data_IF_336445013209
#
_entry.id   IF_336445013209
#
_cell.length_a   1.000
_cell.length_b   1.000
_cell.length_c   1.000
_cell.angle_alpha   90.00
_cell.angle_beta   90.00
_cell.angle_gamma   90.00
#
_symmetry.space_group_name_H-M   'P 1'
#
loop_
_entity.id
_entity.type
_entity.pdbx_description
1 polymer ?
#
# COMPACT_ATOMS: atom_id res chain seq x y z
N UNK A 1 18.55 9.44 -5.67
CA UNK A 1 18.27 9.47 -3.72
C UNK A 1 17.02 8.96 -3.54
N UNK A 2 16.99 8.20 -2.92
CA UNK A 2 15.59 7.76 -2.45
C UNK A 2 15.21 8.52 -1.81
N UNK A 3 13.35 9.05 -2.18
CA UNK A 3 12.85 9.83 -1.27
C UNK A 3 12.16 8.80 -0.17
N UNK A 4 12.66 9.38 1.23
CA UNK A 4 11.91 8.37 2.43
C UNK A 4 10.66 9.15 2.94
N UNK A 5 9.87 7.88 2.82
CA UNK A 5 8.24 8.08 3.15
C UNK A 5 8.03 8.37 4.89
N UNK A 6 7.97 9.40 5.08
CA UNK A 6 8.19 9.74 6.36
C UNK A 6 6.70 9.64 6.98
N UNK A 7 6.27 8.66 6.99
CA UNK A 7 5.11 8.56 8.10
C UNK A 7 5.24 6.82 8.88
N UNK A 8 5.88 6.83 10.09
CA UNK A 8 5.71 5.95 10.87
C UNK A 8 5.06 5.36 11.66
N UNK A 9 4.82 3.70 11.05
CA UNK A 9 3.17 3.61 11.79
C UNK A 9 3.32 3.35 13.23
N UNK A 10 2.50 4.43 13.98
CA UNK A 10 2.39 3.56 15.23
C UNK A 10 1.34 2.48 15.73
N UNK A 11 2.55 1.33 15.60
CA UNK A 11 1.62 0.08 16.40
C UNK A 11 2.24 -0.34 17.68
N UNK A 12 1.54 0.38 18.60
CA UNK A 12 1.63 0.07 20.32
C UNK A 12 2.95 0.27 20.73
N UNK A 13 4.23 0.75 20.54
CA UNK A 13 5.52 0.56 21.19
C UNK A 13 6.51 1.25 19.97
N UNK A 14 6.91 2.61 21.22
CA UNK A 14 7.81 3.46 20.26
C UNK A 14 8.99 3.40 19.53
N UNK A 15 9.49 1.65 19.82
CA UNK A 15 11.00 1.12 19.50
C UNK A 15 10.33 0.33 17.93
N UNK A 16 8.92 0.26 17.55
CA UNK A 16 8.53 -0.43 16.24
C UNK A 16 8.47 1.07 15.31
N UNK A 17 9.05 1.88 15.19
CA UNK A 17 9.18 2.94 14.18
C UNK A 17 9.67 2.90 12.83
N UNK A 18 9.26 1.60 11.77
CA UNK A 18 9.81 1.07 10.81
C UNK A 18 9.14 2.30 9.47
N UNK A 19 9.95 3.51 9.40
CA UNK A 19 9.79 4.52 7.85
C UNK A 19 9.72 3.33 7.01
N UNK A 20 8.83 3.55 6.49
CA UNK A 20 8.34 2.80 4.86
C UNK A 20 9.05 3.74 3.82
N UNK A 21 9.42 3.09 2.56
CA UNK A 21 10.62 4.14 1.66
C UNK A 21 9.49 4.13 0.93
N UNK A 22 9.65 4.90 -0.33
CA UNK A 22 9.27 4.82 -1.61
C UNK A 22 9.42 3.69 -2.27
N UNK A 23 10.61 2.56 -2.44
CA UNK A 23 11.54 2.06 -2.83
C UNK A 23 10.12 0.58 -1.77
N UNK A 24 10.10 0.48 -0.75
CA UNK A 24 9.34 -0.37 -0.33
C UNK A 24 7.73 -0.57 -0.45
N UNK A 25 6.75 0.99 -0.78
CA UNK A 25 5.69 0.86 -1.43
C UNK A 25 5.79 0.83 -2.86
N UNK A 26 6.89 1.01 -3.61
CA UNK A 26 6.88 0.68 -5.15
C UNK A 26 6.42 -0.90 -5.43
N UNK A 27 7.45 -1.91 -4.12
CA UNK A 27 7.62 -3.08 -4.04
C UNK A 27 6.29 -3.87 -3.40
N UNK A 28 5.29 -3.12 -2.62
CA UNK A 28 4.53 -3.63 -2.07
C UNK A 28 3.23 -3.54 -3.54
N UNK A 29 3.21 -2.68 -3.73
CA UNK A 29 2.45 -2.33 -4.73
C UNK A 29 2.58 -3.56 -6.44
N UNK A 30 3.95 -3.98 -6.52
CA UNK A 30 3.98 -4.50 -7.24
C UNK A 30 3.57 -6.01 -6.84
N UNK A 31 3.86 -6.27 -5.81
CA UNK A 31 3.33 -7.79 -5.02
C UNK A 31 1.86 -7.73 -5.12
N UNK A 32 1.36 -6.90 -4.64
CA UNK A 32 -0.34 -6.98 -5.11
C UNK A 32 -0.69 -6.93 -6.23
N UNK A 33 -0.32 -6.67 -7.25
CA UNK A 33 0.02 -6.17 -8.38
C UNK A 33 -0.36 -8.02 -9.19
N UNK A 34 0.90 -9.04 -8.59
CA UNK A 34 1.18 -10.01 -9.22
C UNK A 34 -0.08 -11.11 -8.39
N UNK A 35 0.11 -10.62 -7.15
CA UNK A 35 -1.05 -11.63 -6.49
C UNK A 35 -2.48 -11.58 -7.00
N UNK A 36 -2.49 -10.27 -7.77
CA UNK A 36 -4.11 -10.17 -8.23
C UNK A 36 -3.88 -10.97 -9.56
N UNK A 37 -3.10 -11.16 -10.60
CA UNK A 37 -2.88 -11.74 -11.85
C UNK A 37 -2.70 -12.91 -11.57
N UNK A 38 -2.47 -13.53 -10.43
CA UNK A 38 -2.51 -14.94 -10.30
C UNK A 38 -3.52 -15.94 -9.46
N UNK A 39 -4.64 -15.25 -9.19
CA UNK A 39 -5.77 -15.16 -8.70
C UNK A 39 -6.93 -15.89 -9.94
N UNK A 40 -7.62 -17.39 -9.88
CA UNK A 40 -8.51 -17.53 -10.97
C UNK A 40 -9.61 -16.38 -11.02
N UNK A 41 -10.38 -15.96 -12.18
CA UNK A 41 -11.29 -15.33 -12.59
C UNK A 41 -12.61 -15.78 -11.92
N UNK A 42 -12.96 -16.97 -12.16
CA UNK A 42 -14.01 -18.15 -11.71
C UNK A 42 -13.34 -18.62 -10.60
N UNK A 43 -13.13 -17.67 -9.54
CA UNK A 43 -13.21 -18.33 -8.00
C UNK A 43 -14.09 -18.18 -7.11
N UNK A 44 -13.67 -19.18 -5.87
CA UNK A 44 -14.55 -19.45 -4.58
C UNK A 44 -14.69 -17.91 -3.86
N UNK A 45 -15.47 -18.13 -3.30
CA UNK A 45 -15.82 -17.11 -2.15
C UNK A 45 -14.43 -16.72 -1.38
N UNK A 46 -13.50 -17.43 -0.72
CA UNK A 46 -12.35 -17.06 -0.10
C UNK A 46 -11.42 -16.64 -1.32
N UNK A 47 -11.64 -17.18 -2.49
CA UNK A 47 -10.91 -16.59 -3.38
C UNK A 47 -11.14 -15.02 -3.91
N UNK A 48 -12.19 -14.80 -3.85
CA UNK A 48 -12.91 -13.63 -4.23
C UNK A 48 -12.73 -12.35 -2.51
N UNK A 49 -12.73 -12.97 -1.78
CA UNK A 49 -12.08 -12.59 -0.39
C UNK A 49 -10.70 -12.13 -0.37
N UNK A 50 -9.90 -12.52 -0.74
CA UNK A 50 -8.59 -12.36 -0.93
C UNK A 50 -8.03 -11.65 -1.70
N UNK A 51 -8.97 -11.17 -3.25
CA UNK A 51 -8.78 -10.34 -3.97
C UNK A 51 -9.43 -9.15 -4.06
N UNK A 52 -10.87 -8.91 -3.00
CA UNK A 52 -11.14 -8.12 -2.37
C UNK A 52 -9.76 -7.38 -1.36
N UNK A 53 -9.19 -8.40 -0.65
CA UNK A 53 -7.72 -7.64 0.40
C UNK A 53 -7.19 -7.27 -0.52
N UNK A 54 -6.51 -7.63 -1.95
CA UNK A 54 -4.89 -7.18 -2.32
C UNK A 54 -5.88 -6.00 -3.07
N UNK A 55 -6.77 -6.01 -3.29
CA UNK A 55 -7.14 -4.68 -4.30
C UNK A 55 -7.47 -3.16 -3.43
N UNK A 56 -7.68 -3.39 -2.01
CA UNK A 56 -8.02 -2.50 -0.77
C UNK A 56 -6.47 -2.14 -1.00
N UNK A 57 -5.81 -3.34 -0.58
CA UNK A 57 -4.44 -2.57 0.01
C UNK A 57 -3.46 -2.42 -1.25
N UNK A 58 -3.46 -2.41 -2.25
CA UNK A 58 -2.86 -1.72 -3.43
C UNK A 58 -3.38 -0.78 -3.78
N UNK A 59 -4.77 -0.07 -3.67
CA UNK A 59 -5.60 0.99 -3.63
C UNK A 59 -4.63 1.91 -2.28
N UNK A 60 -4.37 1.53 -1.52
CA UNK A 60 -4.12 2.51 -0.20
C UNK A 60 -2.34 2.65 -0.28
N UNK A 61 -1.90 1.73 -0.66
CA UNK A 61 -0.58 1.78 -1.28
C UNK A 61 -0.21 2.95 -2.75
N UNK A 62 -0.91 2.76 -3.13
CA UNK A 62 -1.10 4.10 -4.22
C UNK A 62 -1.80 5.49 -3.96
N UNK A 63 -2.37 5.13 -3.11
CA UNK A 63 -2.54 6.92 -2.27
C UNK A 63 -1.72 6.91 -1.28
N UNK A 64 -0.99 6.51 -0.38
CA UNK A 64 0.29 6.57 0.04
C UNK A 64 1.28 7.34 -0.42
N UNK A 65 1.68 6.28 -1.93
CA UNK A 65 2.77 6.94 -3.05
C UNK A 65 2.29 8.20 -3.40
N UNK A 66 1.28 8.18 -3.70
CA UNK A 66 0.83 9.66 -4.62
C UNK A 66 1.00 10.85 -3.55
N UNK A 67 0.61 11.10 -2.29
CA UNK A 67 0.44 11.75 -1.21
C UNK A 67 1.76 11.95 -0.92
N UNK A 68 2.76 10.82 -0.89
CA UNK A 68 4.16 10.96 -1.11
C UNK A 68 4.82 12.32 -1.81
N UNK A 69 4.25 11.75 -3.13
CA UNK A 69 5.28 12.35 -4.58
C UNK A 69 4.82 13.92 -4.22
N UNK A 70 3.60 14.18 -3.79
CA UNK A 70 2.90 15.39 -3.72
C UNK A 70 3.62 15.99 -2.47
N UNK A 71 4.38 15.22 -1.68
CA UNK A 71 4.90 15.86 -0.24
C UNK A 71 4.36 15.89 1.00
N UNK A 72 3.10 15.12 1.05
CA UNK A 72 1.92 15.04 1.86
C UNK A 72 1.75 13.95 2.24
N UNK A 73 2.79 13.54 2.90
CA UNK A 73 2.43 11.79 2.81
C UNK A 73 1.30 11.22 4.30
N UNK A 74 1.20 12.73 5.12
CA UNK A 74 0.08 12.69 6.23
C UNK A 74 -0.95 12.54 6.07
N UNK A 75 -1.31 13.04 4.65
CA UNK A 75 -2.75 12.52 4.27
C UNK A 75 -3.50 11.81 3.30
N UNK A 76 -2.50 10.69 3.33
CA UNK A 76 -2.78 9.30 2.57
C UNK A 76 -3.98 8.87 3.04
N UNK A 77 -4.39 8.66 3.34
CA UNK A 77 -5.97 7.81 3.93
C UNK A 77 -7.11 8.63 3.32
N UNK A 78 -6.57 10.04 3.17
CA UNK A 78 -7.64 11.08 2.54
C UNK A 78 -7.50 11.10 0.96
N UNK A 79 -5.92 11.00 0.42
CA UNK A 79 -5.71 11.29 -0.87
C UNK A 79 -6.05 10.63 -1.71
N UNK A 80 -6.65 11.25 -2.45
CA UNK A 80 -7.91 10.95 -3.92
C UNK A 80 -6.74 10.49 -5.09
N UNK A 81 -6.68 9.26 -5.69
CA UNK A 81 -6.36 8.89 -7.05
C UNK A 81 -7.51 9.02 -7.85
N UNK A 82 -6.88 10.39 -8.84
CA UNK A 82 -7.28 10.32 -9.83
C UNK A 82 -7.63 9.89 -11.16
#
# INVERSE_FOLDING_TARGET
MERQITRCNSHRNPSDYRCITETEVLSDIQYFRDQLAELPVDADRYTQARRHVYITLLQQRRQLLAATRAGRPEDWPAFKLD
#
